data_IF_653620792273
#
_entry.id   IF_653620792273
#
_cell.length_a   1.000
_cell.length_b   1.000
_cell.length_c   1.000
_cell.angle_alpha   90.00
_cell.angle_beta   90.00
_cell.angle_gamma   90.00
#
_symmetry.space_group_name_H-M   'P 1'
#
loop_
_entity.id
_entity.type
_entity.pdbx_description
1 polymer ?
#
# COMPACT_ATOMS: atom_id res chain seq x y z
N UNK A 1 36.46 8.57 30.91
CA UNK A 1 36.32 9.01 29.36
C UNK A 1 35.99 8.04 27.87
N UNK A 2 37.27 7.01 27.90
CA UNK A 2 36.81 6.03 27.07
C UNK A 2 35.95 5.19 26.98
N UNK A 3 34.95 4.36 28.12
CA UNK A 3 34.08 3.80 27.63
C UNK A 3 32.47 4.81 27.20
N UNK A 4 32.57 5.84 27.70
CA UNK A 4 31.16 6.76 27.29
C UNK A 4 31.27 6.91 25.69
N UNK A 5 32.56 7.27 25.32
CA UNK A 5 32.85 7.30 23.88
C UNK A 5 32.88 5.97 22.82
N UNK A 6 33.23 5.03 23.32
CA UNK A 6 32.95 3.68 22.92
C UNK A 6 31.52 3.59 23.15
N UNK A 7 30.96 3.48 23.83
CA UNK A 7 28.94 3.44 24.10
C UNK A 7 28.39 4.71 23.24
N UNK A 8 29.02 6.06 22.75
CA UNK A 8 28.40 6.72 21.79
C UNK A 8 28.41 6.49 20.81
N UNK A 9 29.55 5.52 20.32
CA UNK A 9 30.21 5.50 18.87
C UNK A 9 29.08 3.84 18.36
N UNK A 10 28.93 3.20 19.20
CA UNK A 10 28.17 2.17 18.99
C UNK A 10 26.85 2.27 19.15
N UNK A 11 26.05 2.95 19.79
CA UNK A 11 25.04 4.08 19.32
C UNK A 11 24.49 4.88 17.89
N UNK A 12 25.62 5.53 17.91
CA UNK A 12 25.19 6.05 16.35
C UNK A 12 25.81 4.96 15.60
N UNK A 13 26.60 4.22 15.64
CA UNK A 13 26.61 2.91 14.53
C UNK A 13 25.37 1.82 14.53
N UNK A 14 24.61 1.80 15.60
CA UNK A 14 23.30 1.25 15.25
C UNK A 14 22.14 1.82 15.09
N UNK A 15 22.13 3.53 15.35
CA UNK A 15 21.02 4.67 14.53
C UNK A 15 21.37 4.49 12.38
N UNK A 16 22.93 4.38 12.70
CA UNK A 16 23.35 4.39 11.11
C UNK A 16 22.56 3.47 9.88
N UNK A 17 22.63 1.99 10.72
CA UNK A 17 22.68 0.94 10.38
C UNK A 17 21.29 0.63 10.69
N UNK A 18 20.23 1.50 11.12
CA UNK A 18 18.24 1.33 11.40
C UNK A 18 17.91 1.55 9.88
N UNK A 19 17.50 0.34 9.57
CA UNK A 19 16.15 0.23 8.07
C UNK A 19 14.95 0.82 8.99
N UNK A 20 14.37 2.18 8.95
CA UNK A 20 12.93 2.22 9.18
C UNK A 20 12.28 1.41 8.40
N UNK A 21 11.22 0.54 8.79
CA UNK A 21 10.49 -0.38 8.54
C UNK A 21 9.10 0.20 7.72
N UNK A 22 9.27 0.80 6.07
CA UNK A 22 8.29 1.48 5.47
C UNK A 22 6.96 0.91 5.32
N UNK A 23 5.89 1.66 5.67
CA UNK A 23 5.14 0.92 5.33
C UNK A 23 4.51 2.18 3.95
N UNK A 24 4.22 1.69 3.06
CA UNK A 24 3.32 2.03 1.98
C UNK A 24 1.63 2.27 1.64
N UNK A 25 0.95 3.28 2.09
CA UNK A 25 -0.13 3.57 1.70
C UNK A 25 -0.89 4.50 -0.14
N UNK A 26 -1.39 4.00 -0.68
CA UNK A 26 -1.73 4.29 -2.08
C UNK A 26 -3.60 4.43 -1.82
N UNK A 27 -4.26 5.31 -1.71
CA UNK A 27 -5.36 5.24 -2.00
C UNK A 27 -5.83 5.69 -3.90
N UNK A 28 -6.22 5.10 -4.39
CA UNK A 28 -6.76 4.48 -5.95
C UNK A 28 -8.19 5.15 -5.89
N UNK A 29 -8.61 5.82 -6.59
CA UNK A 29 -9.82 6.30 -7.34
C UNK A 29 -10.16 5.64 -8.50
N UNK A 30 -11.25 5.35 -8.74
CA UNK A 30 -11.41 4.19 -9.64
C UNK A 30 -12.93 3.95 -10.44
N UNK A 31 -13.35 3.96 -11.33
CA UNK A 31 -14.48 3.81 -12.12
C UNK A 31 -14.98 2.90 -12.50
N UNK A 32 -16.36 2.24 -12.30
CA UNK A 32 -17.06 0.86 -13.28
C UNK A 32 -17.98 1.62 -14.09
N UNK A 33 -18.23 1.01 -15.66
CA UNK A 33 -18.47 1.07 -16.46
C UNK A 33 -20.42 1.00 -15.75
N UNK A 34 -21.68 1.55 -15.93
CA UNK A 34 -22.68 1.90 -15.01
C UNK A 34 -23.57 0.63 -15.74
N UNK A 35 -23.46 0.13 -16.92
CA UNK A 35 -23.26 -1.22 -17.42
C UNK A 35 -23.47 -2.22 -16.45
N UNK A 36 -22.25 -2.32 -15.80
CA UNK A 36 -21.76 -3.35 -14.75
C UNK A 36 -22.87 -4.01 -14.03
N UNK A 37 -23.47 -3.08 -13.53
CA UNK A 37 -24.53 -2.97 -12.13
C UNK A 37 -25.42 -3.50 -12.48
N UNK A 38 -25.79 -4.20 -13.15
CA UNK A 38 -27.07 -4.40 -13.56
C UNK A 38 -27.69 -5.83 -13.06
N UNK A 39 -26.31 -6.59 -12.73
CA UNK A 39 -26.47 -7.75 -11.73
C UNK A 39 -25.22 -8.47 -11.24
N UNK A 40 -25.23 -9.13 -9.89
CA UNK A 40 -24.37 -9.51 -9.02
C UNK A 40 -22.81 -9.80 -9.42
N UNK A 41 -22.88 -10.54 -10.32
CA UNK A 41 -21.90 -11.24 -11.08
C UNK A 41 -21.09 -10.49 -11.84
N UNK A 42 -21.79 -9.93 -12.75
CA UNK A 42 -21.50 -8.84 -13.28
C UNK A 42 -20.57 -7.63 -12.87
N UNK A 43 -21.08 -7.21 -11.43
CA UNK A 43 -20.71 -6.29 -10.39
C UNK A 43 -19.47 -6.97 -9.71
N UNK A 44 -19.39 -8.05 -9.50
CA UNK A 44 -18.02 -8.57 -8.41
C UNK A 44 -16.97 -8.71 -9.92
N UNK A 45 -17.16 -9.00 -10.86
CA UNK A 45 -16.32 -9.03 -11.84
C UNK A 45 -15.48 -7.83 -12.71
N UNK A 46 -16.19 -6.29 -12.23
CA UNK A 46 -16.29 -5.28 -12.87
C UNK A 46 -15.12 -4.73 -11.74
N UNK A 47 -15.61 -4.61 -10.17
CA UNK A 47 -15.05 -4.31 -9.42
C UNK A 47 -13.72 -5.20 -8.72
N UNK A 48 -13.69 -6.49 -9.20
CA UNK A 48 -12.53 -7.32 -9.35
C UNK A 48 -11.62 -6.81 -10.57
N UNK A 49 -11.94 -6.33 -11.89
CA UNK A 49 -10.88 -5.87 -12.72
C UNK A 49 -10.65 -4.59 -12.01
N UNK A 50 -11.31 -3.84 -12.14
CA UNK A 50 -10.90 -2.44 -11.21
C UNK A 50 -9.61 -2.47 -9.94
N UNK A 51 -9.60 -3.38 -9.55
CA UNK A 51 -9.10 -3.48 -8.40
C UNK A 51 -7.31 -4.19 -9.06
N UNK A 52 -7.65 -5.60 -10.16
CA UNK A 52 -6.70 -5.72 -10.60
C UNK A 52 -5.70 -4.39 -11.27
N UNK A 53 -6.77 -3.74 -12.21
CA UNK A 53 -5.74 -2.65 -13.15
C UNK A 53 -5.12 -1.66 -12.08
N UNK A 54 -5.87 -1.09 -10.79
CA UNK A 54 -5.14 -0.47 -10.17
C UNK A 54 -3.84 -0.56 -9.27
N UNK A 55 -3.81 -1.99 -9.24
CA UNK A 55 -2.65 -2.96 -8.50
C UNK A 55 -1.38 -3.39 -9.71
N UNK A 56 -1.83 -3.04 -11.10
CA UNK A 56 -1.31 -3.34 -12.27
C UNK A 56 -0.56 -1.91 -12.34
N UNK A 57 -1.14 -0.77 -12.88
CA UNK A 57 -1.01 0.22 -13.39
C UNK A 57 -1.07 1.21 -12.69
N UNK A 58 -1.51 1.43 -11.26
CA UNK A 58 -1.65 2.63 -10.72
C UNK A 58 -0.15 2.56 -9.40
N UNK A 59 0.23 1.74 -9.13
CA UNK A 59 0.89 1.18 -7.53
C UNK A 59 1.86 0.46 -8.43
N UNK A 60 2.96 1.53 -7.95
CA UNK A 60 4.84 0.86 -8.35
C UNK A 60 4.94 -0.48 -7.17
N UNK A 61 4.41 -0.70 -6.48
CA UNK A 61 5.22 -1.91 -5.32
C UNK A 61 3.40 -2.86 -5.04
N UNK A 62 4.13 -3.91 -4.47
CA UNK A 62 2.83 -4.90 -4.00
C UNK A 62 2.83 -4.98 -2.81
N UNK A 63 1.63 -4.11 -2.72
CA UNK A 63 0.71 -4.26 -1.18
C UNK A 63 0.71 -5.65 -0.45
N UNK A 64 0.65 -5.58 0.97
CA UNK A 64 0.45 -6.54 1.42
C UNK A 64 -1.24 -6.69 2.24
N UNK A 65 -2.52 -5.82 1.57
CA UNK A 65 -3.71 -5.63 1.94
C UNK A 65 -4.23 -4.56 0.96
N UNK A 66 -4.90 -4.98 1.07
CA UNK A 66 -6.27 -3.91 0.11
C UNK A 66 -7.49 -4.14 1.02
N UNK A 67 -7.88 -2.89 0.38
CA UNK A 67 -9.52 -2.43 1.28
C UNK A 67 -10.12 -1.20 0.47
N UNK A 68 -11.62 -1.51 0.25
CA UNK A 68 -12.49 -0.92 -0.45
C UNK A 68 -12.93 -0.02 0.76
N UNK A 69 -12.48 1.71 0.54
CA UNK A 69 -12.56 2.00 1.58
C UNK A 69 -14.44 3.09 1.54
N UNK A 70 -14.44 3.18 0.08
CA UNK A 70 -16.04 4.34 -0.09
C UNK A 70 -16.56 3.44 -1.21
N UNK A 71 -16.95 2.73 -1.49
CA UNK A 71 -18.34 2.94 -2.98
C UNK A 71 -19.24 3.31 -3.11
N UNK A 72 -19.65 4.52 -4.41
CA UNK A 72 -20.55 5.41 -4.15
C UNK A 72 -21.09 5.08 -5.81
N UNK A 73 -22.70 5.07 -5.81
CA UNK A 73 -23.36 4.93 -7.02
C UNK A 73 -23.50 6.26 -7.86
#
# INVERSE_FOLDING_TARGET
MLKRLLAGIIGLAMVAVAQPASAFVAEVATSIPAAASGDEATLGEAVFAAIKDALTQAIAFTPSLVQLQRAKR
#
